data_IF_704332036911
#
_entry.id   IF_704332036911
#
_cell.length_a   1.000
_cell.length_b   1.000
_cell.length_c   1.000
_cell.angle_alpha   90.00
_cell.angle_beta   90.00
_cell.angle_gamma   90.00
#
_symmetry.space_group_name_H-M   'P 1'
#
loop_
_entity.id
_entity.type
_entity.pdbx_description
1 polymer ?
#
# COMPACT_ATOMS: atom_id res chain seq x y z
N UNK A 1 -12.15 5.54 -10.73
CA UNK A 1 -11.43 6.13 -9.55
C UNK A 1 -10.26 6.46 -10.79
N UNK A 2 -9.71 7.84 -10.24
CA UNK A 2 -8.62 8.67 -11.30
C UNK A 2 -7.22 8.02 -11.22
N UNK A 3 -6.82 8.00 -10.01
CA UNK A 3 -5.62 7.02 -9.58
C UNK A 3 -4.50 8.72 -8.85
N UNK A 4 -4.83 9.34 -9.00
CA UNK A 4 -4.34 10.52 -8.70
C UNK A 4 -3.85 11.24 -7.38
N UNK A 5 -3.58 10.29 -6.42
CA UNK A 5 -3.86 10.26 -4.91
C UNK A 5 -3.21 9.08 -4.76
N UNK A 6 -2.19 9.40 -3.58
CA UNK A 6 -1.04 8.46 -3.37
C UNK A 6 -0.66 8.93 -2.07
N UNK A 7 -1.13 7.88 -0.89
CA UNK A 7 -1.07 7.99 0.42
C UNK A 7 0.51 8.44 0.80
N UNK A 8 1.09 8.94 1.56
CA UNK A 8 2.05 8.72 2.13
C UNK A 8 2.68 7.53 2.69
N UNK A 9 3.41 6.72 2.60
CA UNK A 9 4.15 5.27 2.35
C UNK A 9 4.43 5.08 3.78
N UNK A 10 3.98 4.11 4.81
CA UNK A 10 4.27 3.82 6.25
C UNK A 10 5.37 2.91 6.06
N UNK A 11 6.69 3.49 6.77
CA UNK A 11 7.92 2.17 7.16
C UNK A 11 7.63 1.92 8.40
N UNK A 12 7.77 0.18 9.08
CA UNK A 12 7.89 -0.14 9.87
C UNK A 12 9.17 -0.85 10.83
N UNK A 13 9.86 -0.55 11.14
CA UNK A 13 11.36 -1.02 11.95
C UNK A 13 11.66 -1.61 12.99
N UNK A 14 12.71 -2.08 13.41
CA UNK A 14 12.77 -2.47 14.63
C UNK A 14 13.06 -1.60 15.82
N UNK A 15 13.80 -0.79 15.38
CA UNK A 15 14.31 0.60 16.25
C UNK A 15 13.84 1.49 16.02
N UNK A 16 13.40 2.15 17.20
CA UNK A 16 12.57 2.95 17.22
C UNK A 16 13.66 4.43 16.53
N UNK A 17 14.50 4.46 16.94
CA UNK A 17 16.00 5.64 16.37
C UNK A 17 16.95 4.41 16.03
N UNK A 18 16.91 4.03 14.59
CA UNK A 18 18.14 3.75 13.82
C UNK A 18 18.84 4.52 13.72
N UNK A 19 20.48 3.84 13.30
CA UNK A 19 21.80 4.60 13.49
C UNK A 19 21.94 5.56 11.94
N UNK A 20 20.87 5.06 11.03
CA UNK A 20 21.32 5.97 10.20
C UNK A 20 20.20 6.39 10.16
N UNK A 21 18.93 7.22 10.63
CA UNK A 21 18.85 8.31 10.67
C UNK A 21 18.83 9.63 11.76
N UNK A 22 20.20 9.12 12.27
CA UNK A 22 20.92 10.47 13.61
C UNK A 22 20.52 11.51 12.57
N UNK A 23 20.47 12.65 12.76
CA UNK A 23 20.74 14.28 12.30
C UNK A 23 19.88 14.19 10.80
N UNK A 24 18.66 13.46 10.90
CA UNK A 24 17.63 13.32 9.90
C UNK A 24 16.49 14.40 10.47
N UNK A 25 16.21 15.63 10.14
CA UNK A 25 14.96 16.30 10.63
C UNK A 25 14.03 15.61 10.22
N UNK A 26 13.39 14.98 8.81
CA UNK A 26 12.21 14.97 8.21
C UNK A 26 12.38 13.74 7.24
N UNK A 27 11.94 12.60 7.98
CA UNK A 27 11.51 11.39 6.30
C UNK A 27 10.60 11.87 5.48
N UNK A 28 11.11 11.21 4.35
CA UNK A 28 10.20 11.69 3.32
C UNK A 28 8.74 10.54 3.71
N UNK A 29 8.79 9.66 4.11
CA UNK A 29 7.77 8.45 4.75
C UNK A 29 7.31 8.68 6.63
N UNK A 30 6.32 7.84 7.07
CA UNK A 30 5.97 7.74 8.16
C UNK A 30 6.57 6.49 8.66
N UNK A 31 7.30 6.99 9.55
CA UNK A 31 8.21 5.37 10.59
C UNK A 31 7.71 5.08 11.19
N UNK A 32 7.52 4.18 11.94
CA UNK A 32 6.95 3.74 13.15
C UNK A 32 7.94 2.39 13.39
N UNK A 33 8.23 1.87 14.69
CA UNK A 33 8.76 0.93 14.74
C UNK A 33 8.11 -0.17 15.89
N UNK A 34 8.58 -1.75 16.10
CA UNK A 34 7.94 -2.53 17.57
C UNK A 34 8.92 -3.86 17.04
N UNK A 35 9.27 -4.54 18.03
CA UNK A 35 9.95 -5.93 18.24
C UNK A 35 10.28 -6.43 16.45
N UNK A 36 8.91 -6.61 16.36
CA UNK A 36 8.52 -7.60 14.93
C UNK A 36 8.70 -6.52 13.66
N UNK A 37 8.71 -5.75 13.58
CA UNK A 37 8.73 -4.80 12.20
C UNK A 37 7.76 -4.82 11.62
N UNK A 38 6.24 -5.50 11.52
CA UNK A 38 5.57 -5.45 10.95
C UNK A 38 4.10 -4.78 11.26
N UNK A 39 2.86 -5.01 10.31
CA UNK A 39 1.92 -4.02 11.19
C UNK A 39 1.17 -4.59 12.43
N UNK A 40 0.54 -3.65 13.35
CA UNK A 40 0.07 -4.46 13.93
C UNK A 40 -1.59 -3.30 14.31
N UNK A 41 -2.53 -4.23 15.11
CA UNK A 41 -3.90 -3.61 15.07
C UNK A 41 -3.86 -2.22 15.87
N UNK A 42 -2.98 -2.32 16.66
CA UNK A 42 -2.51 -0.68 17.45
C UNK A 42 -2.09 0.60 16.10
N UNK A 43 -1.28 0.43 15.84
CA UNK A 43 -0.70 0.87 14.53
C UNK A 43 -1.72 1.39 13.54
N UNK A 44 -2.42 0.36 12.27
CA UNK A 44 -3.27 0.71 12.08
C UNK A 44 -4.82 1.10 12.85
N UNK A 45 -4.94 1.63 13.54
CA UNK A 45 -6.37 1.79 14.21
C UNK A 45 -5.63 3.33 14.55
N UNK A 46 -4.25 3.51 15.27
CA UNK A 46 -4.02 4.80 15.08
C UNK A 46 -3.45 5.21 13.34
N UNK A 47 -3.24 4.29 12.95
CA UNK A 47 -3.40 5.58 11.42
C UNK A 47 -4.45 5.56 10.70
N UNK A 48 -5.75 4.81 10.84
CA UNK A 48 -6.63 5.04 10.78
C UNK A 48 -7.43 6.40 11.11
N UNK A 49 -7.09 6.90 12.77
CA UNK A 49 -8.05 8.04 13.17
C UNK A 49 -7.31 9.11 12.85
N UNK A 50 -6.14 8.94 12.14
CA UNK A 50 -4.92 10.14 12.15
C UNK A 50 -5.72 10.62 10.70
N UNK A 51 -6.25 9.72 9.76
CA UNK A 51 -6.16 9.97 8.48
C UNK A 51 -7.53 10.45 8.49
N UNK A 52 -9.08 9.71 9.60
CA UNK A 52 -9.94 10.04 9.27
C UNK A 52 -9.85 11.73 9.55
N UNK A 53 -9.10 12.04 10.95
CA UNK A 53 -9.19 13.44 11.48
C UNK A 53 -8.41 14.51 9.93
N UNK A 54 -7.43 14.03 8.87
CA UNK A 54 -7.65 14.83 7.82
C UNK A 54 -8.63 14.54 6.97
N UNK A 55 -9.36 13.95 6.39
CA UNK A 55 -10.18 13.34 5.56
C UNK A 55 -11.64 14.33 6.72
N UNK A 56 -11.72 14.69 7.17
CA UNK A 56 -12.94 15.89 8.56
C UNK A 56 -12.29 17.37 7.71
N UNK A 57 -11.18 17.28 8.10
CA UNK A 57 -10.50 18.84 7.27
C UNK A 57 -11.06 19.17 6.12
N UNK A 58 -11.04 18.37 5.80
CA UNK A 58 -10.87 17.96 3.95
C UNK A 58 -12.38 17.93 3.55
N UNK A 59 -13.39 17.68 4.73
CA UNK A 59 -14.65 17.52 4.57
C UNK A 59 -15.14 16.06 3.46
N UNK A 60 -14.29 15.65 3.46
CA UNK A 60 -14.26 14.14 2.38
C UNK A 60 -14.94 12.94 2.60
N UNK A 61 -15.46 12.32 2.24
CA UNK A 61 -15.86 10.85 2.95
C UNK A 61 -15.22 9.38 1.78
N UNK A 62 -14.52 8.78 2.32
CA UNK A 62 -13.47 7.40 1.50
C UNK A 62 -14.14 6.33 1.73
N UNK A 63 -14.31 5.47 0.64
CA UNK A 63 -14.26 3.55 1.34
C UNK A 63 -13.11 2.63 1.20
N UNK A 64 -12.19 2.52 2.17
CA UNK A 64 -11.08 1.61 2.08
C UNK A 64 -11.27 0.42 1.77
N UNK A 65 -10.60 -0.04 0.88
CA UNK A 65 -10.37 -1.50 0.34
C UNK A 65 -9.51 -2.45 1.00
N UNK A 66 -9.51 -3.29 2.14
CA UNK A 66 -8.40 -3.64 2.98
C UNK A 66 -8.26 -4.94 2.30
N UNK A 67 -7.44 -6.16 2.70
CA UNK A 67 -7.37 -7.57 3.09
C UNK A 67 -7.82 -7.73 4.59
N UNK A 68 -8.59 -9.00 4.32
CA UNK A 68 -9.02 -9.46 6.07
C UNK A 68 -7.17 -9.94 6.73
N UNK A 69 -6.91 -9.26 7.01
CA UNK A 69 -5.35 -9.89 7.82
C UNK A 69 -5.68 -9.33 9.27
N UNK A 70 -4.92 -10.13 10.25
CA UNK A 70 -5.25 -10.02 11.62
C UNK A 70 -4.97 -8.78 12.21
N UNK A 71 -3.90 -7.76 11.93
CA UNK A 71 -3.81 -7.12 12.28
C UNK A 71 -4.48 -5.71 11.63
N UNK A 72 -5.71 -6.11 10.83
CA UNK A 72 -6.20 -4.72 10.21
C UNK A 72 -7.83 -4.64 11.04
N UNK A 73 -7.71 -4.61 12.16
CA UNK A 73 -9.06 -4.07 12.93
C UNK A 73 -9.24 -2.69 12.91
N UNK A 74 -10.84 -2.17 12.29
CA UNK A 74 -11.36 -1.07 12.43
C UNK A 74 -12.08 -0.64 13.20
N UNK A 75 -10.97 0.28 13.89
CA UNK A 75 -11.50 0.82 15.15
C UNK A 75 -12.73 1.64 14.70
N UNK A 76 -14.05 1.69 15.93
CA UNK A 76 -15.15 1.81 16.20
C UNK A 76 -15.72 3.31 16.03
N UNK A 77 -14.75 4.32 15.97
CA UNK A 77 -14.98 5.98 15.68
C UNK A 77 -14.39 6.79 14.58
N UNK A 78 -14.34 6.11 13.32
CA UNK A 78 -14.65 6.39 12.14
C UNK A 78 -15.57 6.95 11.37
N UNK A 79 -15.63 8.06 10.98
CA UNK A 79 -16.57 9.26 10.64
C UNK A 79 -16.20 9.76 8.74
N UNK A 80 -15.12 9.28 8.26
CA UNK A 80 -14.98 9.59 7.34
C UNK A 80 -14.56 8.71 6.64
N UNK A 81 -14.13 7.51 6.61
CA UNK A 81 -13.72 6.15 6.27
C UNK A 81 -14.63 4.85 6.37
N UNK A 82 -14.81 4.62 5.56
CA UNK A 82 -15.97 3.04 5.43
C UNK A 82 -14.81 2.05 5.01
N UNK A 83 -14.22 1.52 6.15
CA UNK A 83 -14.32 0.38 5.81
C UNK A 83 -14.40 -1.25 5.40
N UNK A 84 -14.27 -1.51 4.13
CA UNK A 84 -14.55 -2.82 3.69
C UNK A 84 -13.44 -3.74 3.34
N UNK A 85 -13.66 -5.07 4.04
CA UNK A 85 -12.70 -6.28 4.10
C UNK A 85 -12.84 -7.10 3.15
N UNK A 86 -11.73 -7.16 2.49
CA UNK A 86 -12.03 -8.53 1.32
C UNK A 86 -11.90 -9.60 2.40
N UNK A 87 -13.23 -10.35 1.93
CA UNK A 87 -13.52 -11.65 2.77
C UNK A 87 -12.80 -12.85 2.02
N UNK A 88 -12.42 -13.03 0.67
CA UNK A 88 -12.20 -14.10 -0.25
C UNK A 88 -11.24 -15.25 0.14
N UNK A 89 -11.42 -16.36 0.97
CA UNK A 89 -10.15 -17.33 1.60
C UNK A 89 -8.72 -17.64 0.31
N UNK A 90 -7.84 -16.98 0.45
CA UNK A 90 -6.74 -16.82 -0.31
C UNK A 90 -6.67 -16.02 -1.85
N UNK A 91 -7.06 -15.25 -1.47
CA UNK A 91 -7.61 -13.86 -2.22
C UNK A 91 -6.37 -13.64 -3.39
N UNK A 92 -6.73 -14.18 -4.70
CA UNK A 92 -5.36 -14.10 -5.52
C UNK A 92 -5.27 -12.74 -5.69
N UNK A 93 -3.90 -12.89 -6.14
CA UNK A 93 -3.48 -11.30 -6.58
C UNK A 93 -4.36 -10.76 -7.29
N UNK A 94 -5.24 -10.98 -8.36
CA UNK A 94 -6.22 -10.61 -8.74
C UNK A 94 -7.16 -9.94 -7.93
N UNK A 95 -7.81 -10.00 -7.14
CA UNK A 95 -9.11 -9.03 -6.49
C UNK A 95 -8.43 -8.34 -5.55
N UNK A 96 -7.13 -7.82 -5.24
CA UNK A 96 -6.85 -6.62 -4.55
C UNK A 96 -5.88 -5.96 -5.54
N UNK A 97 -6.55 -4.33 -5.71
CA UNK A 97 -6.44 -3.73 -6.88
C UNK A 97 -4.60 -3.31 -6.53
N UNK A 98 -4.10 -3.53 -5.20
CA UNK A 98 -2.52 -2.99 -4.71
C UNK A 98 -2.12 -3.92 -5.89
N UNK A 99 -2.01 -5.33 -5.76
CA UNK A 99 -1.48 -6.34 -6.46
C UNK A 99 -1.93 -6.45 -7.77
N UNK A 100 -2.91 -5.82 -8.49
CA UNK A 100 -2.85 -5.44 -9.76
C UNK A 100 -2.35 -4.27 -10.70
N UNK A 101 -0.98 -4.88 -10.54
CA UNK A 101 0.09 -3.68 -11.18
C UNK A 101 0.66 -3.12 -10.15
N UNK A 102 0.31 -2.46 -9.01
CA UNK A 102 0.86 -1.22 -8.59
C UNK A 102 2.22 -1.49 -7.99
N UNK A 103 2.13 -3.08 -6.80
CA UNK A 103 3.04 -3.06 -5.91
C UNK A 103 4.12 -4.10 -7.06
N UNK A 104 4.32 -4.18 -8.60
CA UNK A 104 4.72 -4.63 -9.67
C UNK A 104 5.53 -3.35 -9.71
N UNK A 105 4.67 -2.50 -10.34
CA UNK A 105 6.02 -0.95 -10.59
C UNK A 105 6.38 -0.45 -9.39
N UNK A 106 6.03 -0.25 -8.42
CA UNK A 106 6.70 0.16 -7.42
C UNK A 106 8.25 -0.95 -6.88
N UNK A 107 8.06 -1.91 -7.06
CA UNK A 107 9.06 -3.01 -7.04
C UNK A 107 10.12 -2.79 -8.30
N UNK A 108 9.43 -2.48 -9.25
CA UNK A 108 10.61 -2.27 -10.25
C UNK A 108 11.09 -1.43 -10.37
N UNK A 109 10.69 0.21 -10.29
CA UNK A 109 10.91 1.22 -10.31
C UNK A 109 11.92 1.44 -8.93
N UNK A 110 11.84 0.49 -8.10
CA UNK A 110 13.01 0.23 -6.94
C UNK A 110 14.31 -0.02 -7.57
N UNK A 111 14.17 -1.69 -8.09
CA UNK A 111 14.96 -1.58 -8.16
C UNK A 111 15.89 -1.24 -9.67
N UNK A 112 15.21 -0.48 -10.04
CA UNK A 112 15.68 0.57 -11.36
C UNK A 112 16.83 1.25 -10.54
N UNK A 113 16.27 2.05 -9.19
CA UNK A 113 16.80 3.25 -8.76
C UNK A 113 17.94 2.72 -8.04
N UNK A 114 18.03 1.04 -7.48
CA UNK A 114 18.87 0.94 -6.50
C UNK A 114 19.78 0.66 -7.54
N UNK A 115 19.62 0.12 -8.73
CA UNK A 115 20.83 -0.24 -9.86
C UNK A 115 21.65 0.56 -10.34
N UNK A 116 21.23 1.90 -10.47
CA UNK A 116 21.52 3.48 -10.76
C UNK A 116 22.45 3.85 -10.16
N UNK A 117 22.06 3.48 -8.46
CA UNK A 117 22.91 4.00 -7.02
C UNK A 117 24.32 3.19 -7.17
N UNK A 118 23.87 1.84 -7.13
CA UNK A 118 25.08 1.31 -7.48
C UNK A 118 26.00 1.53 -8.60
N UNK A 119 25.74 1.59 -9.82
CA UNK A 119 26.19 2.35 -10.96
C UNK A 119 26.76 3.66 -10.96
N UNK A 120 26.29 4.50 -9.94
CA UNK A 120 27.27 5.52 -9.78
C UNK A 120 28.14 5.46 -8.44
N UNK A 121 27.96 4.25 -7.09
CA UNK A 121 28.96 4.29 -6.53
C UNK A 121 30.26 3.64 -7.59
N UNK A 122 29.78 2.83 -8.55
CA UNK A 122 30.80 2.41 -9.09
C UNK A 122 32.04 3.26 -9.99
N UNK A 123 31.22 4.13 -10.34
CA UNK A 123 31.79 5.02 -11.52
C UNK A 123 32.34 6.29 -10.29
N UNK A 124 32.49 5.94 -9.17
CA UNK A 124 33.36 6.61 -8.44
C UNK A 124 33.53 6.13 -7.76
N UNK A 125 34.31 4.93 -7.64
CA UNK A 125 35.10 3.76 -7.09
C UNK A 125 34.96 3.87 -5.44
N UNK A 126 33.64 3.57 -4.84
CA UNK A 126 32.78 3.96 -3.91
C UNK A 126 32.63 2.35 -3.68
N UNK A 127 32.57 2.38 -2.32
CA UNK A 127 31.82 1.23 -1.36
C UNK A 127 30.39 1.20 -1.83
N UNK A 128 29.42 0.30 -1.92
CA UNK A 128 27.58 0.77 -1.94
C UNK A 128 27.38 0.10 -1.11
N UNK A 129 27.43 0.74 0.11
CA UNK A 129 26.52 0.34 1.26
C UNK A 129 25.75 1.11 1.44
N UNK A 130 24.30 0.27 0.87
CA UNK A 130 22.79 0.83 0.67
C UNK A 130 22.63 0.78 2.87
N UNK A 131 21.95 2.00 2.96
CA UNK A 131 21.67 2.11 4.49
C UNK A 131 20.11 2.20 4.39
N UNK A 132 19.60 1.90 5.38
CA UNK A 132 18.35 1.87 6.01
C UNK A 132 17.21 3.20 5.26
N UNK A 133 18.18 4.37 5.59
CA UNK A 133 18.11 6.11 5.30
C UNK A 133 17.89 5.71 3.56
N UNK A 134 18.95 5.52 2.96
CA UNK A 134 19.07 4.99 1.52
C UNK A 134 17.84 4.07 0.71
N UNK A 135 17.30 3.16 1.69
CA UNK A 135 16.22 2.15 1.13
C UNK A 135 14.67 2.96 1.19
N UNK A 136 14.58 3.42 2.54
CA UNK A 136 13.51 4.66 2.43
C UNK A 136 13.31 5.63 1.48
N UNK A 137 14.42 6.64 1.42
CA UNK A 137 14.72 7.24 -0.07
C UNK A 137 14.27 7.06 -1.14
N UNK A 138 14.87 5.96 -1.39
CA UNK A 138 14.80 4.72 -2.79
C UNK A 138 13.25 4.12 -2.61
N UNK A 139 12.42 3.77 -1.97
CA UNK A 139 11.52 3.64 -1.22
C UNK A 139 10.15 5.19 -1.60
N UNK A 140 9.94 5.71 -1.17
CA UNK A 140 9.72 6.94 -1.34
C UNK A 140 9.77 7.48 -2.66
N UNK A 141 11.06 8.00 -3.44
CA UNK A 141 11.09 8.35 -4.77
C UNK A 141 10.22 6.81 -5.97
N UNK A 142 10.34 5.86 -5.46
CA UNK A 142 9.80 4.97 -6.41
C UNK A 142 8.12 4.64 -6.39
N UNK A 143 8.01 5.36 -4.76
CA UNK A 143 6.40 5.84 -5.22
C UNK A 143 5.90 6.06 -5.48
N UNK A 144 6.60 8.08 -6.11
CA UNK A 144 6.23 9.20 -6.86
C UNK A 144 5.90 8.64 -7.99
N UNK A 145 7.02 7.63 -8.73
CA UNK A 145 7.32 7.19 -10.13
C UNK A 145 5.60 6.50 -10.32
N UNK A 146 5.68 5.62 -9.61
CA UNK A 146 4.38 5.06 -9.91
C UNK A 146 2.93 5.44 -10.30
N UNK A 147 2.92 5.70 -11.79
CA UNK A 147 1.38 6.73 -12.20
C UNK A 147 0.11 6.78 -11.70
N UNK A 148 -0.48 7.35 -12.29
CA UNK A 148 -1.68 7.55 -12.05
C UNK A 148 -2.72 6.23 -12.99
N UNK A 149 -2.26 5.84 -14.18
CA UNK A 149 -2.58 5.23 -15.35
C UNK A 149 -2.16 3.69 -14.67
N UNK A 150 -0.94 3.71 -13.95
CA UNK A 150 -1.03 1.93 -13.10
C UNK A 150 -1.95 1.94 -12.18
N UNK A 151 -2.18 2.86 -11.28
CA UNK A 151 -3.60 3.03 -10.14
C UNK A 151 -4.71 2.77 -10.82
N UNK A 152 -5.19 3.62 -11.65
CA UNK A 152 -6.31 2.97 -11.95
C UNK A 152 -6.57 2.02 -13.05
N UNK A 153 -5.76 1.60 -13.43
CA UNK A 153 -5.22 0.44 -14.16
C UNK A 153 -6.04 -0.79 -13.03
N UNK A 154 -5.15 -1.07 -11.89
CA UNK A 154 -5.21 -2.14 -11.03
C UNK A 154 -6.12 -1.88 -9.98
N UNK A 155 -7.43 -0.78 -10.31
CA UNK A 155 -8.66 -0.45 -9.52
C UNK A 155 -9.69 -1.02 -10.62
N UNK A 156 -9.70 -0.77 -11.52
CA UNK A 156 -10.46 -1.44 -12.77
C UNK A 156 -10.20 -3.04 -13.19
N UNK A 157 -9.46 -3.46 -12.81
CA UNK A 157 -9.44 -5.06 -12.82
C UNK A 157 -10.79 -5.77 -12.31
N UNK A 158 -10.69 -4.59 -11.15
CA UNK A 158 -11.58 -5.87 -9.71
C UNK A 158 -12.91 -5.41 -10.28
N UNK A 159 -13.38 -4.33 -10.76
CA UNK A 159 -14.69 -3.82 -11.20
C UNK A 159 -15.25 -4.68 -12.60
N UNK A 160 -14.45 -5.49 -13.35
CA UNK A 160 -15.04 -5.97 -14.45
C UNK A 160 -15.50 -7.52 -13.99
N UNK A 161 -15.28 -7.39 -13.09
CA UNK A 161 -15.53 -9.27 -12.48
C UNK A 161 -16.69 -9.80 -11.63
N UNK A 162 -17.96 -9.22 -12.37
CA UNK A 162 -19.28 -9.16 -12.06
C UNK A 162 -19.61 -9.42 -13.60
N UNK A 163 -20.39 -10.18 -14.29
CA UNK A 163 -21.29 -11.37 -14.20
C UNK A 163 -21.46 -12.42 -15.08
N UNK A 164 -21.21 -13.71 -14.19
CA UNK A 164 -22.13 -15.07 -14.64
C UNK A 164 -23.11 -14.89 -13.63
N UNK A 165 -23.77 -14.44 -13.85
CA UNK A 165 -25.16 -14.73 -13.47
C UNK A 165 -25.94 -15.77 -14.14
N UNK A 166 -26.30 -16.64 -13.24
CA UNK A 166 -27.62 -17.62 -13.44
C UNK A 166 -28.76 -17.67 -14.65
N UNK A 167 -28.37 -17.92 -15.92
CA UNK A 167 -29.48 -18.19 -16.76
C UNK A 167 -29.36 -19.57 -17.13
N UNK A 168 -30.12 -21.07 -16.51
CA UNK A 168 -31.71 -21.25 -16.82
C UNK A 168 -31.74 -22.36 -17.49
N UNK A 169 -31.68 -23.79 -17.03
CA UNK A 169 -32.40 -24.85 -17.33
C UNK A 169 -33.20 -25.65 -16.47
N UNK A 170 -34.69 -24.94 -16.69
CA UNK A 170 -36.12 -25.66 -16.74
C UNK A 170 -35.95 -26.35 -17.46
N UNK A 171 -35.64 -27.88 -16.38
CA UNK A 171 -35.93 -29.08 -17.19
C UNK A 171 -37.50 -29.33 -16.46
N UNK A 172 -38.66 -29.38 -17.65
CA UNK A 172 -40.27 -29.91 -17.41
C UNK A 172 -39.88 -30.85 -16.38
N UNK A 173 -41.08 -31.41 -15.69
CA UNK A 173 -41.31 -32.71 -15.38
C UNK A 173 -41.76 -33.94 -16.76
N UNK A 174 -40.66 -34.60 -16.32
CA UNK A 174 -41.42 -35.76 -16.79
C UNK A 174 -41.95 -36.93 -16.06
N UNK A 175 -43.16 -37.64 -16.85
CA UNK A 175 -44.04 -38.60 -16.05
C UNK A 175 -44.10 -39.13 -15.39
#
# INVERSE_FOLDING_TARGET
MKGSEKQKLIVIGKSQKPRYFKNVKKLPVHYKSNKKACMTSDLFQKYLRQWDKELDNKKRKIVLLIDNCRAHIEPSNLQRIKVFFLHFPNTTSVLKPIYQGVIHSLKCHYRKQLILLILECYDKNKDCDISLLDAVVLFEKSWTLVTESTIRNGFSCVGHMKTQETEDDNLPPSK
#
